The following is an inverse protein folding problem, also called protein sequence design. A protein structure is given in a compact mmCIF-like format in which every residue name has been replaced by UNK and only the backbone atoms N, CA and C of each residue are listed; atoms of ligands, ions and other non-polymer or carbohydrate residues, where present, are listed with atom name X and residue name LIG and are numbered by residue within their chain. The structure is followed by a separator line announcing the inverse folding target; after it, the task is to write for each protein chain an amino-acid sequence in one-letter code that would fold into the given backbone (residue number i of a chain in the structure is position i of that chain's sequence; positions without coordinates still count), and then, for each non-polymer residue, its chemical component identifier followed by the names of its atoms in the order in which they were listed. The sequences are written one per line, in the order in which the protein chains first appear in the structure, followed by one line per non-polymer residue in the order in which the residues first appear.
data_IF_000847723908
#
_entry.id   IF_000847723908
#
_cell.length_a   1.000
_cell.length_b   1.000
_cell.length_c   1.000
_cell.angle_alpha   90.00
_cell.angle_beta   90.00
_cell.angle_gamma   90.00
#
_symmetry.space_group_name_H-M   'P 1'
#
loop_
_entity.id
_entity.type
_entity.pdbx_description
1 polymer ?
#
# COMPACT_ATOMS: atom_id res chain seq x y z
N UNK A 1 -4.30 -25.68 -7.13
CA UNK A 1 -3.13 -25.36 -5.88
C UNK A 1 -4.18 -24.36 -4.98
N UNK A 2 -5.18 -24.69 -4.64
CA UNK A 2 -5.73 -24.03 -3.49
C UNK A 2 -5.16 -23.31 -2.25
N UNK A 3 -4.67 -22.25 -2.34
CA UNK A 3 -3.84 -21.61 -1.54
C UNK A 3 -5.37 -20.81 -0.31
N UNK A 4 -5.13 -22.46 0.52
CA UNK A 4 -5.86 -21.59 1.69
C UNK A 4 -5.66 -20.15 2.41
N UNK A 5 -5.58 -19.21 1.79
CA UNK A 5 -5.49 -17.48 2.49
C UNK A 5 -6.32 -17.56 3.51
N UNK A 6 -5.53 -17.00 4.47
CA UNK A 6 -6.25 -16.71 5.63
C UNK A 6 -6.78 -15.26 5.01
N UNK A 7 -8.24 -14.99 5.63
CA UNK A 7 -9.04 -13.32 5.58
C UNK A 7 -8.58 -12.90 6.44
N UNK A 8 -7.31 -11.52 5.85
CA UNK A 8 -6.82 -11.08 6.21
C UNK A 8 -7.53 -9.70 6.06
N UNK A 9 -8.01 -8.31 6.60
CA UNK A 9 -8.58 -7.00 5.73
C UNK A 9 -7.61 -6.51 4.84
N UNK A 10 -7.40 -5.81 4.03
CA UNK A 10 -5.98 -5.25 3.24
C UNK A 10 -6.26 -3.88 4.23
N UNK A 11 -5.10 -3.38 4.33
CA UNK A 11 -4.81 -2.37 4.90
C UNK A 11 -5.23 -1.25 4.49
N UNK A 12 -5.83 -0.08 4.97
CA UNK A 12 -5.98 1.07 4.47
C UNK A 12 -4.86 2.24 4.12
N UNK A 13 -4.82 2.82 2.54
CA UNK A 13 -3.51 3.19 2.49
C UNK A 13 -3.38 4.67 3.11
N UNK A 14 -2.55 5.67 3.75
CA UNK A 14 -2.91 6.06 4.46
C UNK A 14 -1.47 7.55 3.64
N UNK A 15 -2.35 8.77 3.38
CA UNK A 15 -1.57 9.98 2.58
C UNK A 15 -1.11 11.34 3.55
N UNK A 16 -0.25 12.38 3.45
CA UNK A 16 -0.65 13.57 4.08
C UNK A 16 -1.49 13.97 3.10
N UNK A 17 -2.06 15.02 3.82
CA UNK A 17 -3.33 15.87 3.98
C UNK A 17 -2.40 16.81 2.85
N UNK A 18 -2.91 17.70 1.43
CA UNK A 18 -2.26 18.52 1.03
C UNK A 18 -2.12 20.14 2.03
N UNK A 19 -1.11 20.54 1.93
CA UNK A 19 -0.40 21.91 3.07
C UNK A 19 -1.10 22.95 2.44
N UNK A 20 -2.35 23.47 3.03
CA UNK A 20 -3.12 24.63 2.63
C UNK A 20 -2.36 25.72 3.28
N UNK A 21 -1.94 27.45 2.16
CA UNK A 21 -1.48 28.12 3.07
C UNK A 21 -1.78 29.02 3.94
N UNK A 22 -3.60 28.50 4.07
CA UNK A 22 -4.15 29.41 5.28
C UNK A 22 -3.76 29.01 6.43
N UNK A 23 -2.97 27.55 6.97
CA UNK A 23 -2.76 26.95 7.64
C UNK A 23 -1.53 27.13 8.27
N UNK A 24 -0.95 28.24 7.98
CA UNK A 24 0.61 29.14 8.45
C UNK A 24 1.60 28.06 8.44
N UNK A 25 1.65 26.77 7.87
CA UNK A 25 2.73 25.64 8.06
C UNK A 25 2.28 24.40 9.21
N UNK A 26 1.14 24.57 9.68
CA UNK A 26 0.53 23.24 10.81
C UNK A 26 0.89 22.05 9.41
N UNK A 27 1.39 21.38 10.52
CA UNK A 27 1.32 19.74 9.34
C UNK A 27 -0.63 19.28 9.30
N UNK A 28 -0.42 19.12 8.44
CA UNK A 28 -2.35 18.87 8.27
C UNK A 28 -2.73 17.64 8.66
N UNK A 29 -2.10 16.68 8.70
CA UNK A 29 -2.36 15.29 9.67
C UNK A 29 -2.04 14.39 8.26
N UNK A 30 -2.71 13.40 8.50
CA UNK A 30 -3.38 11.87 7.59
C UNK A 30 -4.22 11.80 7.00
N UNK A 31 -4.72 11.59 5.72
CA UNK A 31 -5.74 11.00 5.33
C UNK A 31 -5.53 9.51 4.46
N UNK A 32 -6.87 8.94 4.12
CA UNK A 32 -7.26 7.88 3.86
C UNK A 32 -6.88 8.39 2.18
N UNK A 33 -5.88 7.21 1.84
CA UNK A 33 -5.65 7.39 0.67
C UNK A 33 -6.50 6.70 -0.83
N UNK A 34 -6.79 6.72 -2.10
CA UNK A 34 -7.15 6.10 -3.21
C UNK A 34 -6.82 4.69 -3.35
N UNK A 35 -5.23 3.97 -2.92
CA UNK A 35 -4.65 3.98 -3.10
C UNK A 35 -3.11 3.57 -2.87
N UNK A 36 -2.38 2.27 -2.58
CA UNK A 36 -0.82 2.10 -2.49
C UNK A 36 -0.45 2.45 -3.89
N UNK A 37 1.06 3.20 -3.67
CA UNK A 37 1.33 3.42 -5.03
C UNK A 37 2.21 2.40 -5.63
N UNK A 38 2.68 2.38 -6.69
CA UNK A 38 3.45 1.55 -7.38
C UNK A 38 4.96 1.08 -6.71
N UNK A 39 5.54 1.95 -6.20
CA UNK A 39 6.54 2.17 -5.41
C UNK A 39 6.20 1.38 -4.25
N UNK A 40 5.25 1.42 -3.17
CA UNK A 40 5.17 0.64 -2.34
C UNK A 40 5.06 -0.16 -2.85
N UNK A 41 4.11 -0.47 -3.50
CA UNK A 41 3.91 -2.31 -4.08
C UNK A 41 5.35 -3.06 -4.50
N UNK A 42 5.61 -2.41 -5.17
CA UNK A 42 6.98 -3.30 -5.26
C UNK A 42 8.26 -3.36 -4.48
N UNK A 43 8.01 -2.39 -3.55
CA UNK A 43 8.98 -2.27 -2.39
C UNK A 43 8.45 -3.20 -1.40
N UNK A 44 7.64 -4.35 -1.44
CA UNK A 44 7.51 -5.14 -0.52
C UNK A 44 7.11 -6.49 -1.56
N UNK A 45 7.81 -6.57 -2.60
CA UNK A 45 7.99 -7.41 -3.80
C UNK A 45 6.97 -7.90 -4.33
N UNK A 46 5.94 -6.66 -4.84
CA UNK A 46 4.44 -7.11 -5.79
C UNK A 46 4.61 -6.88 -6.80
N UNK A 47 3.84 -7.56 -7.75
CA UNK A 47 3.75 -7.04 -9.08
C UNK A 47 2.48 -6.24 -8.46
N UNK A 48 1.83 -5.22 -9.85
CA UNK A 48 0.58 -4.49 -9.84
C UNK A 48 -0.89 -5.45 -10.16
N UNK A 49 -0.55 -6.46 -10.71
CA UNK A 49 -1.43 -7.75 -11.33
C UNK A 49 -1.47 -7.96 -9.96
N UNK A 50 -0.58 -8.56 -9.19
CA UNK A 50 -0.53 -9.11 -7.80
C UNK A 50 -1.43 -8.63 -6.78
N UNK A 51 -1.00 -7.30 -6.52
CA UNK A 51 -1.68 -6.67 -5.61
C UNK A 51 -3.31 -6.70 -5.83
N UNK A 52 -3.41 -6.47 -7.24
CA UNK A 52 -5.24 -6.64 -7.04
C UNK A 52 -5.53 -8.03 -6.91
N UNK A 53 -4.62 -8.87 -7.19
CA UNK A 53 -5.54 -9.77 -7.12
C UNK A 53 -5.57 -10.77 -5.51
N UNK A 54 -4.77 -9.82 -4.14
CA UNK A 54 -5.04 -9.62 -2.71
C UNK A 54 -5.91 -8.81 -2.94
N UNK A 55 -6.32 -8.41 -3.36
CA UNK A 55 -7.78 -6.91 -3.09
C UNK A 55 -7.03 -5.81 -2.29
N UNK A 56 -5.65 -5.34 -3.16
CA UNK A 56 -5.34 -4.28 -1.97
C UNK A 56 -5.49 -3.16 -3.52
N UNK A 57 -5.72 -2.34 -3.22
CA UNK A 57 -6.25 -0.63 -3.75
C UNK A 57 -4.95 -0.15 -4.48
N UNK A 58 -4.65 -0.16 -5.45
CA UNK A 58 -3.48 0.59 -6.30
C UNK A 58 -3.15 1.61 -6.63
N UNK A 59 -2.98 2.80 -6.45
CA UNK A 59 -2.87 4.20 -7.32
C UNK A 59 -2.06 4.45 -8.14
N UNK A 60 -1.97 3.77 -9.36
CA UNK A 60 -0.51 3.88 -10.44
C UNK A 60 0.02 5.27 -10.87
N UNK A 61 -0.76 6.08 -10.67
CA UNK A 61 -0.51 7.74 -10.85
C UNK A 61 0.06 8.22 -9.67
N UNK A 62 0.52 7.79 -8.39
CA UNK A 62 0.82 8.11 -7.32
C UNK A 62 2.40 8.02 -7.45
N UNK A 63 3.41 8.87 -7.60
CA UNK A 63 4.52 8.66 -7.28
C UNK A 63 5.32 8.36 -5.78
N UNK A 64 4.55 8.99 -4.78
CA UNK A 64 5.00 9.06 -3.69
C UNK A 64 5.00 7.94 -2.78
N UNK A 65 5.85 7.84 -1.84
CA UNK A 65 5.97 6.51 -1.24
C UNK A 65 5.72 7.08 0.28
N UNK A 66 5.35 6.56 1.26
CA UNK A 66 5.11 6.39 2.45
C UNK A 66 5.80 5.67 3.35
N UNK A 67 6.91 5.39 4.08
CA UNK A 67 7.20 4.14 5.21
C UNK A 67 6.10 3.49 6.03
N UNK A 68 5.35 4.27 6.40
CA UNK A 68 4.11 4.01 6.77
C UNK A 68 3.33 2.66 6.58
N UNK A 69 3.18 2.79 4.91
CA UNK A 69 2.85 2.14 3.80
C UNK A 69 3.34 1.20 3.89
N UNK A 70 4.41 0.89 3.85
CA UNK A 70 4.86 -0.60 3.42
C UNK A 70 5.38 -0.88 4.78
N UNK A 71 5.27 -0.99 5.94
CA UNK A 71 4.89 -1.78 7.05
C UNK A 71 4.07 -2.06 7.10
N UNK A 72 2.78 -1.49 6.39
CA UNK A 72 0.98 -1.98 6.85
C UNK A 72 1.27 -2.85 5.78
N UNK A 73 1.59 -2.59 4.55
CA UNK A 73 1.73 -3.94 3.47
C UNK A 73 2.37 -4.92 4.04
N UNK A 74 3.52 -4.88 4.58
CA UNK A 74 4.73 -6.33 4.98
C UNK A 74 3.77 -7.02 6.24
N UNK A 75 3.33 -6.38 7.22
CA UNK A 75 2.70 -6.81 7.99
C UNK A 75 1.35 -7.57 7.39
N UNK A 76 0.41 -7.09 6.49
CA UNK A 76 -0.26 -7.87 5.53
C UNK A 76 -0.30 -8.87 5.32
N UNK A 77 0.71 -9.01 4.03
CA UNK A 77 1.55 -10.01 3.87
C UNK A 77 2.24 -11.17 4.56
N UNK A 78 2.77 -10.85 5.49
CA UNK A 78 3.32 -11.86 6.59
C UNK A 78 2.17 -12.58 7.07
N UNK A 79 0.76 -11.85 7.78
CA UNK A 79 -0.41 -12.36 8.10
C UNK A 79 -0.91 -13.08 7.04
N UNK A 80 -0.66 -12.90 5.72
CA UNK A 80 -1.46 -13.89 4.72
C UNK A 80 -0.92 -15.25 4.76
N UNK A 81 0.55 -14.90 5.06
CA UNK A 81 1.73 -16.04 5.12
C UNK A 81 2.25 -16.13 3.14
N UNK A 82 2.03 -14.96 2.43
CA UNK A 82 2.29 -14.81 1.19
C UNK A 82 3.83 -14.38 0.99
N UNK A 83 4.20 -15.43 0.17
CA UNK A 83 5.62 -15.35 0.26
C UNK A 83 5.79 -14.48 -1.80
N UNK A 84 6.18 -13.42 -2.23
CA UNK A 84 6.17 -12.62 -2.73
C UNK A 84 7.32 -13.82 -3.75
N UNK A 85 6.65 -14.30 -5.22
CA UNK A 85 7.42 -15.26 -5.85
C UNK A 85 8.90 -14.49 -6.63
N UNK A 86 8.85 -13.45 -6.57
CA UNK A 86 9.89 -12.91 -7.12
C UNK A 86 9.12 -12.20 -8.19
N UNK A 87 9.51 -10.62 -8.67
CA UNK A 87 8.67 -10.45 -9.07
C UNK A 87 8.97 -10.32 -10.61
N UNK A 88 7.77 -10.17 -11.45
CA UNK A 88 8.26 -9.84 -12.86
C UNK A 88 7.08 -8.66 -13.04
N UNK A 89 7.19 -7.40 -12.97
CA UNK A 89 6.82 -6.04 -14.02
C UNK A 89 7.28 -5.24 -14.01
#
# INVERSE_FOLDING_TARGET
MSFGLKEAEPPRPLVKKPRLRKYGGADPGLREGKGFSIPEIKEVGLGVAEARMLGLPVDPKRKTKWGWNVEALKRYLEELGYKPRGIPD
#
